data_IF_632198526613
#
_entry.id   IF_632198526613
#
_cell.length_a   1.000
_cell.length_b   1.000
_cell.length_c   1.000
_cell.angle_alpha   90.00
_cell.angle_beta   90.00
_cell.angle_gamma   90.00
#
_symmetry.space_group_name_H-M   'P 1'
#
loop_
_entity.id
_entity.type
_entity.pdbx_description
1 polymer ?
#
# COMPACT_ATOMS: atom_id res chain seq x y z
N UNK A 1 -7.64 -34.34 47.25
CA UNK A 1 -6.86 -35.15 46.23
C UNK A 1 -8.29 -35.32 45.01
N UNK A 2 -9.44 -36.19 45.28
CA UNK A 2 -9.92 -36.34 44.43
C UNK A 2 -10.89 -35.60 43.68
N UNK A 3 -11.33 -34.47 43.81
CA UNK A 3 -12.29 -33.31 43.26
C UNK A 3 -11.14 -32.83 42.15
N UNK A 4 -9.49 -32.47 42.67
CA UNK A 4 -8.19 -32.02 42.07
C UNK A 4 -8.34 -32.73 40.58
N UNK A 5 -8.32 -34.16 40.56
CA UNK A 5 -7.75 -35.08 39.76
C UNK A 5 -9.01 -35.32 38.91
N UNK A 6 -10.23 -35.13 39.49
CA UNK A 6 -11.64 -34.92 39.13
C UNK A 6 -11.48 -34.08 38.02
N UNK A 7 -10.89 -32.56 38.53
CA UNK A 7 -11.22 -31.61 37.54
C UNK A 7 -10.06 -31.51 36.14
N UNK A 8 -8.99 -32.00 36.57
CA UNK A 8 -8.13 -32.08 35.50
C UNK A 8 -8.66 -33.26 34.91
N UNK A 9 -9.07 -34.14 34.58
CA UNK A 9 -9.24 -35.11 33.61
C UNK A 9 -10.94 -34.48 33.00
N UNK A 10 -11.90 -33.54 33.33
CA UNK A 10 -12.69 -33.26 32.67
C UNK A 10 -12.12 -31.81 32.02
N UNK A 11 -11.34 -31.09 32.48
CA UNK A 11 -10.55 -30.29 31.52
C UNK A 11 -9.59 -30.75 30.07
N UNK A 12 -8.91 -32.17 30.40
CA UNK A 12 -8.50 -32.34 29.46
C UNK A 12 -9.62 -33.57 28.38
N UNK A 13 -10.66 -33.83 29.08
CA UNK A 13 -12.08 -34.05 28.03
C UNK A 13 -12.23 -33.20 27.26
N UNK A 14 -12.48 -31.80 27.39
CA UNK A 14 -13.19 -30.50 27.10
C UNK A 14 -12.12 -30.02 26.53
N UNK A 15 -11.05 -30.03 26.39
CA UNK A 15 -9.91 -30.04 25.48
C UNK A 15 -9.82 -30.43 24.28
N UNK A 16 -10.00 -31.90 24.58
CA UNK A 16 -9.75 -32.82 23.28
C UNK A 16 -10.91 -32.78 22.58
N UNK A 17 -12.57 -32.74 23.30
CA UNK A 17 -13.27 -32.59 22.11
C UNK A 17 -13.49 -31.20 21.81
N UNK A 18 -13.09 -30.13 22.55
CA UNK A 18 -13.24 -28.97 21.59
C UNK A 18 -11.58 -29.15 20.21
N UNK A 19 -11.35 -29.50 20.69
CA UNK A 19 -9.89 -29.81 19.73
C UNK A 19 -10.67 -30.73 18.20
N UNK A 20 -11.41 -31.75 18.76
CA UNK A 20 -11.86 -32.40 17.78
C UNK A 20 -13.40 -32.02 16.82
N UNK A 21 -13.89 -31.14 17.66
CA UNK A 21 -15.20 -30.39 17.19
C UNK A 21 -14.32 -29.10 16.18
N UNK A 22 -13.47 -28.26 16.73
CA UNK A 22 -12.91 -27.59 15.54
C UNK A 22 -12.10 -28.45 14.26
N UNK A 23 -11.52 -29.69 14.41
CA UNK A 23 -10.69 -29.89 13.71
C UNK A 23 -12.20 -30.36 12.46
N UNK A 24 -12.96 -30.88 12.95
CA UNK A 24 -14.32 -31.50 12.38
C UNK A 24 -15.14 -29.81 11.51
N UNK A 25 -15.37 -29.27 12.19
CA UNK A 25 -15.93 -27.89 11.44
C UNK A 25 -14.88 -27.11 10.53
N UNK A 26 -13.51 -27.33 10.93
CA UNK A 26 -11.95 -26.82 9.63
C UNK A 26 -12.33 -27.61 8.53
N UNK A 27 -12.76 -29.11 8.65
CA UNK A 27 -12.27 -30.12 7.81
C UNK A 27 -13.52 -30.05 6.80
N UNK A 28 -14.75 -29.78 7.42
CA UNK A 28 -16.09 -29.68 6.75
C UNK A 28 -16.14 -28.23 5.84
N UNK A 29 -16.27 -27.23 6.78
CA UNK A 29 -15.70 -25.89 6.13
C UNK A 29 -14.08 -25.74 5.36
N UNK A 30 -13.66 -26.53 4.99
CA UNK A 30 -12.42 -26.06 4.53
C UNK A 30 -12.81 -26.33 2.68
N UNK A 31 -13.60 -24.69 2.55
CA UNK A 31 -14.01 -23.98 1.19
C UNK A 31 -12.13 -24.04 0.74
N UNK A 32 -12.22 -24.65 -0.37
CA UNK A 32 -11.03 -24.04 -1.55
C UNK A 32 -10.69 -22.48 -1.75
N UNK A 33 -9.70 -22.36 -0.86
CA UNK A 33 -8.97 -21.23 -0.76
C UNK A 33 -9.23 -20.82 -2.01
N UNK A 34 -9.56 -19.26 -2.31
CA UNK A 34 -9.79 -18.92 -3.62
C UNK A 34 -8.80 -19.35 -4.31
N UNK A 35 -8.20 -19.98 -5.06
CA UNK A 35 -7.26 -20.41 -5.87
C UNK A 35 -6.40 -19.34 -6.63
N UNK A 36 -6.81 -17.86 -6.67
CA UNK A 36 -6.16 -16.76 -6.95
C UNK A 36 -5.34 -16.28 -6.12
N UNK A 37 -5.46 -16.67 -4.55
CA UNK A 37 -4.17 -16.07 -3.90
C UNK A 37 -2.64 -17.43 -3.78
N UNK A 38 -2.89 -18.41 -4.14
CA UNK A 38 -2.46 -19.32 -3.80
C UNK A 38 -1.52 -19.97 -5.12
N UNK A 39 -1.81 -19.52 -5.87
CA UNK A 39 -1.42 -20.63 -7.18
C UNK A 39 -0.58 -20.81 -7.99
N UNK A 40 0.63 -19.92 -7.28
CA UNK A 40 1.90 -19.58 -8.18
C UNK A 40 3.05 -19.31 -7.23
N UNK A 41 4.12 -20.92 -7.23
CA UNK A 41 5.36 -20.83 -6.95
C UNK A 41 6.05 -19.24 -7.61
N UNK A 42 5.81 -18.92 -8.44
CA UNK A 42 6.28 -17.55 -8.56
C UNK A 42 5.93 -16.38 -7.92
N UNK A 43 4.81 -16.43 -7.31
CA UNK A 43 3.83 -15.31 -6.33
C UNK A 43 5.22 -15.37 -5.21
N UNK A 44 4.91 -17.08 -4.59
CA UNK A 44 5.57 -16.63 -3.10
C UNK A 44 6.99 -16.63 -3.28
N UNK A 45 7.88 -17.01 -4.53
CA UNK A 45 9.39 -16.53 -4.51
C UNK A 45 9.37 -15.61 -4.31
N UNK A 46 8.59 -14.43 -5.28
CA UNK A 46 8.54 -13.01 -5.50
C UNK A 46 8.21 -12.39 -4.02
N UNK A 47 7.60 -12.88 -3.32
CA UNK A 47 7.50 -12.49 -1.70
C UNK A 47 8.78 -12.61 -1.45
N UNK A 48 8.79 -13.98 -1.31
CA UNK A 48 10.23 -14.28 -0.39
C UNK A 48 11.41 -13.32 -1.01
N UNK A 49 12.05 -12.89 -2.04
CA UNK A 49 12.67 -12.05 -2.60
C UNK A 49 12.59 -10.78 -1.69
N UNK A 50 11.17 -9.78 -2.02
CA UNK A 50 11.36 -8.40 -1.69
C UNK A 50 10.91 -8.57 -0.47
N UNK A 51 10.15 -9.14 0.25
CA UNK A 51 9.47 -9.08 1.59
C UNK A 51 10.32 -8.02 2.77
N UNK A 52 11.78 -8.86 2.34
CA UNK A 52 12.93 -8.00 3.78
C UNK A 52 13.33 -6.34 3.02
N UNK A 53 12.61 -5.82 1.81
CA UNK A 53 13.27 -4.94 1.10
C UNK A 53 12.17 -4.02 1.25
N UNK A 54 11.08 -3.72 1.38
CA UNK A 54 9.78 -2.97 1.22
C UNK A 54 9.11 -3.28 2.29
N UNK A 55 8.69 -1.94 2.78
CA UNK A 55 7.80 -1.79 4.02
C UNK A 55 6.35 -2.40 4.07
N UNK A 56 5.76 -2.37 3.67
CA UNK A 56 4.30 -2.89 2.82
C UNK A 56 4.45 -3.99 1.89
N UNK A 57 4.56 -4.94 1.36
CA UNK A 57 4.35 -5.92 0.72
C UNK A 57 3.47 -6.53 0.63
N UNK A 58 2.00 -5.45 -0.09
CA UNK A 58 1.14 -6.07 -0.74
C UNK A 58 1.40 -7.49 -1.48
N UNK A 59 0.97 -8.21 -2.15
CA UNK A 59 1.67 -8.80 -3.64
C UNK A 59 3.00 -8.67 -4.31
N UNK A 60 3.14 -7.37 -4.42
CA UNK A 60 3.94 -7.46 -5.85
C UNK A 60 4.40 -5.69 -5.82
N UNK A 61 5.16 -5.20 -4.51
CA UNK A 61 5.33 -4.17 -5.16
C UNK A 61 4.89 -3.08 -5.61
N UNK A 62 3.08 -3.33 -5.45
CA UNK A 62 2.73 -2.27 -6.31
C UNK A 62 1.89 -2.72 -7.55
N UNK A 63 2.29 -4.13 -8.25
CA UNK A 63 1.68 -4.63 -9.05
C UNK A 63 0.69 -5.88 -8.52
N UNK A 64 -0.48 -5.50 -9.01
CA UNK A 64 -0.66 -7.00 -8.79
C UNK A 64 -1.04 -8.00 -10.12
N UNK A 65 -0.54 -9.03 -9.65
CA UNK A 65 0.07 -10.13 -9.87
C UNK A 65 -1.44 -10.97 -10.21
N UNK A 66 -2.73 -11.28 -10.98
CA UNK A 66 -3.20 -12.25 -10.91
C UNK A 66 -2.74 -13.25 -11.36
N UNK A 67 -3.39 -14.47 -11.07
CA UNK A 67 -2.67 -16.17 -11.52
C UNK A 67 -4.14 -16.15 -12.36
N UNK A 68 -5.14 -15.79 -11.87
CA UNK A 68 -6.02 -15.58 -13.05
C UNK A 68 -5.40 -14.81 -14.38
N UNK A 69 -5.83 -14.98 -15.39
CA UNK A 69 -6.10 -14.67 -16.57
C UNK A 69 -6.90 -13.55 -16.41
N UNK A 70 -6.98 -12.66 -15.37
CA UNK A 70 -7.47 -11.78 -15.31
C UNK A 70 -6.99 -10.74 -16.44
N UNK A 71 -7.54 -10.86 -17.90
CA UNK A 71 -7.30 -10.86 -18.48
C UNK A 71 -6.20 -9.57 -19.34
N UNK A 72 -5.04 -9.49 -19.23
CA UNK A 72 -3.41 -9.29 -19.53
C UNK A 72 -4.40 -7.41 -20.09
N UNK A 73 -5.15 -7.00 -20.40
CA UNK A 73 -6.25 -6.22 -20.36
C UNK A 73 -6.47 -5.54 -19.24
N UNK A 74 -6.40 -5.79 -18.04
CA UNK A 74 -6.22 -4.97 -17.10
C UNK A 74 -4.76 -3.81 -17.55
N UNK A 75 -5.25 -2.75 -17.74
CA UNK A 75 -4.13 -1.79 -17.96
C UNK A 75 -3.49 -1.33 -16.59
N UNK A 76 -4.19 -1.85 -15.53
CA UNK A 76 -3.79 -1.66 -14.51
C UNK A 76 -3.14 -2.39 -13.53
N UNK A 77 -3.15 -3.55 -14.12
CA UNK A 77 -2.99 -5.16 -13.21
C UNK A 77 -1.88 -5.62 -14.30
N UNK A 78 -1.51 -5.24 -14.94
CA UNK A 78 -0.08 -6.07 -15.97
C UNK A 78 0.50 -6.88 -15.17
N UNK A 79 0.60 -8.38 -15.69
CA UNK A 79 1.59 -9.14 -15.83
C UNK A 79 2.91 -9.02 -16.19
N UNK A 80 3.47 -9.02 -15.40
CA UNK A 80 4.94 -8.35 -15.75
C UNK A 80 5.87 -8.69 -16.67
N UNK A 81 4.89 -9.81 -16.97
CA UNK A 81 5.71 -10.90 -18.06
C UNK A 81 5.05 -10.74 -19.35
N UNK A 82 4.26 -9.50 -18.98
CA UNK A 82 3.73 -9.19 -20.84
C UNK A 82 3.65 -7.57 -20.87
N UNK A 83 4.30 -6.74 -20.11
CA UNK A 83 4.68 -5.56 -20.40
C UNK A 83 5.28 -5.82 -21.61
N UNK A 84 4.77 -4.97 -22.70
CA UNK A 84 5.14 -4.84 -24.06
C UNK A 84 5.89 -3.10 -24.06
N UNK A 85 6.86 -3.17 -24.07
CA UNK A 85 8.21 -1.74 -23.98
C UNK A 85 7.60 -1.25 -25.26
N UNK A 86 7.16 -1.51 -26.01
CA UNK A 86 6.99 -0.85 -27.35
C UNK A 86 5.80 0.13 -27.15
N UNK A 87 4.74 0.08 -26.37
CA UNK A 87 3.97 0.81 -26.37
C UNK A 87 4.36 2.20 -25.18
N UNK A 88 3.96 3.38 -25.32
CA UNK A 88 3.91 4.49 -24.38
C UNK A 88 3.72 4.46 -23.11
N UNK A 89 4.43 4.35 -21.96
CA UNK A 89 4.03 3.68 -20.84
C UNK A 89 3.76 4.90 -19.41
N UNK A 90 2.58 5.35 -18.82
CA UNK A 90 2.44 5.78 -17.99
C UNK A 90 2.63 5.11 -16.70
N UNK A 91 3.39 5.47 -15.62
CA UNK A 91 3.43 4.33 -13.98
C UNK A 91 2.92 5.73 -13.18
N UNK A 92 1.64 4.91 -13.01
CA UNK A 92 0.93 5.38 -11.23
C UNK A 92 2.13 5.34 -9.99
N UNK A 93 2.16 5.95 -9.07
CA UNK A 93 2.85 5.70 -8.20
C UNK A 93 2.49 6.47 -7.21
N UNK A 94 2.48 6.09 -5.78
CA UNK A 94 1.97 6.79 -4.89
C UNK A 94 1.28 5.72 -3.09
N UNK A 95 0.25 6.20 -2.41
CA UNK A 95 0.10 5.32 -2.09
C UNK A 95 -1.53 5.04 -1.59
N UNK A 96 -2.31 4.57 -0.88
CA UNK A 96 -3.56 3.78 -0.65
C UNK A 96 -4.61 4.87 -2.09
N UNK A 97 -4.22 6.13 -2.51
CA UNK A 97 -5.06 6.65 -3.25
C UNK A 97 -4.87 6.43 -4.66
N UNK A 98 -3.57 6.20 -5.24
CA UNK A 98 -3.28 5.40 -6.14
C UNK A 98 -3.77 3.96 -6.70
N UNK A 99 -3.55 3.28 -5.31
CA UNK A 99 -3.49 1.92 -4.86
C UNK A 99 -4.99 1.49 -5.42
N UNK A 100 -6.26 2.86 -4.47
CA UNK A 100 -7.59 2.14 -4.89
C UNK A 100 -8.01 2.74 -6.46
N UNK A 101 -7.22 3.04 -7.21
CA UNK A 101 -7.67 2.41 -8.68
C UNK A 101 -7.70 1.88 -9.14
N UNK A 102 -7.18 0.46 -8.58
CA UNK A 102 -7.00 -0.74 -9.13
C UNK A 102 -7.84 -1.38 -8.22
N UNK A 103 -7.97 -1.36 -7.01
CA UNK A 103 -8.38 -1.90 -5.87
C UNK A 103 -9.41 -1.49 -5.27
N UNK A 104 -11.15 -1.73 -5.81
CA UNK A 104 -11.66 -1.42 -4.91
C UNK A 104 -11.89 -2.13 -3.26
N UNK A 105 -11.36 -1.14 -2.38
CA UNK A 105 -12.38 -2.13 -1.13
C UNK A 105 -13.19 -1.44 -0.80
N UNK A 106 -14.11 -0.54 -1.95
CA UNK A 106 -15.07 0.61 -1.79
C UNK A 106 -15.95 0.67 -3.15
N UNK A 107 -16.10 -1.02 -3.47
CA UNK A 107 -16.98 -1.16 -4.81
C UNK A 107 -16.92 0.10 -5.83
N UNK A 108 -16.39 0.42 -6.13
CA UNK A 108 -16.07 1.50 -7.49
C UNK A 108 -15.02 0.93 -8.52
N UNK A 109 -15.31 -0.18 -9.41
CA UNK A 109 -15.10 -0.41 -10.78
C UNK A 109 -14.91 0.99 -11.44
N UNK A 110 -15.19 1.84 -11.55
CA UNK A 110 -15.77 3.37 -12.22
C UNK A 110 -13.55 4.08 -12.38
N UNK A 111 -13.32 4.60 -11.29
CA UNK A 111 -11.89 4.80 -11.66
C UNK A 111 -10.78 4.00 -12.34
N UNK A 112 -11.02 2.55 -12.43
CA UNK A 112 -9.96 1.72 -13.28
C UNK A 112 -10.39 1.20 -14.67
N UNK A 113 -12.06 1.53 -14.88
CA UNK A 113 -12.75 1.73 -16.06
C UNK A 113 -12.31 2.89 -17.03
N UNK A 114 -12.38 4.04 -16.25
CA UNK A 114 -12.21 5.50 -16.81
C UNK A 114 -10.81 5.55 -17.25
N UNK A 115 -9.08 4.78 -17.00
CA UNK A 115 -8.30 4.99 -16.68
C UNK A 115 -8.14 3.93 -18.29
N UNK A 116 -8.43 2.45 -17.92
CA UNK A 116 -8.36 1.78 -19.44
C UNK A 116 -9.11 2.36 -20.71
N UNK A 117 -10.53 3.03 -21.03
CA UNK A 117 -10.85 3.65 -21.56
C UNK A 117 -10.25 4.66 -22.32
N UNK A 118 -9.49 5.38 -21.25
CA UNK A 118 -8.09 6.72 -22.03
C UNK A 118 -7.54 5.80 -22.15
N UNK A 119 -6.75 5.03 -21.73
CA UNK A 119 -5.43 4.40 -21.68
C UNK A 119 -5.89 3.88 -23.64
N UNK A 120 -7.27 2.50 -23.88
CA UNK A 120 -7.54 2.87 -25.17
C UNK A 120 -7.00 3.47 -26.15
N UNK A 121 -7.92 4.23 -25.84
CA UNK A 121 -8.22 5.78 -26.57
C UNK A 121 -7.29 6.07 -26.78
N UNK A 122 -5.94 6.36 -26.27
CA UNK A 122 -5.28 7.19 -26.19
C UNK A 122 -3.58 6.08 -26.80
N UNK A 123 -4.10 4.88 -26.97
CA UNK A 123 -3.20 3.93 -27.13
C UNK A 123 -1.88 4.11 -25.91
N UNK A 124 -2.25 4.51 -24.54
CA UNK A 124 -1.24 4.47 -23.47
C UNK A 124 -1.71 3.54 -22.87
N UNK A 125 -0.54 2.72 -22.13
CA UNK A 125 -0.34 1.76 -21.47
C UNK A 125 -0.18 2.14 -19.83
N UNK A 126 -0.99 1.74 -18.62
CA UNK A 126 -0.69 2.06 -17.64
C UNK A 126 -0.10 1.23 -16.85
N UNK A 127 0.43 1.57 -15.41
CA UNK A 127 0.97 0.64 -15.02
C UNK A 127 0.52 1.25 -13.03
N UNK A 128 -0.23 0.63 -12.53
CA UNK A 128 -0.49 0.77 -11.39
C UNK A 128 0.34 0.44 -10.71
N UNK A 129 1.32 1.46 -9.56
CA UNK A 129 2.10 0.62 -8.63
C UNK A 129 1.85 1.55 -7.28
N UNK A 130 0.55 2.05 -7.44
CA UNK A 130 0.10 2.39 -6.17
C UNK A 130 0.43 1.22 -4.79
N UNK A 131 0.66 1.22 -3.65
CA UNK A 131 0.49 1.13 -2.65
C UNK A 131 0.55 1.81 -1.10
N UNK A 132 -1.07 1.07 -0.61
CA UNK A 132 -1.31 2.24 0.81
C UNK A 132 0.27 2.60 1.89
N UNK A 133 0.07 3.44 2.52
CA UNK A 133 1.22 4.10 2.68
C UNK A 133 2.87 4.26 1.94
N UNK A 134 3.00 4.00 1.07
CA UNK A 134 4.13 4.32 0.21
C UNK A 134 4.30 5.99 0.18
N UNK A 135 5.20 6.42 0.68
CA UNK A 135 5.88 7.61 0.24
C UNK A 135 7.23 7.68 -0.30
N UNK A 136 7.61 9.04 -0.83
CA UNK A 136 8.77 9.24 -1.60
C UNK A 136 10.42 7.88 -1.78
N UNK A 137 10.11 8.01 -0.30
CA UNK A 137 11.16 6.54 -0.19
C UNK A 137 11.16 5.50 -0.42
N UNK A 138 10.16 4.87 -0.15
CA UNK A 138 9.52 4.03 -0.57
C UNK A 138 9.64 4.20 -1.91
N UNK A 139 8.31 4.92 -2.58
CA UNK A 139 8.54 4.85 -4.41
C UNK A 139 10.09 5.31 -4.85
N UNK A 140 11.13 5.50 -4.38
CA UNK A 140 11.99 5.85 -4.62
C UNK A 140 13.00 4.07 -5.09
N UNK A 141 12.63 3.32 -3.88
CA UNK A 141 13.10 1.99 -3.99
C UNK A 141 12.30 0.98 -4.67
N UNK A 142 10.87 1.26 -4.81
CA UNK A 142 10.13 0.53 -5.80
C UNK A 142 10.66 0.84 -7.69
N UNK A 143 10.40 1.96 -7.55
CA UNK A 143 10.84 2.48 -9.13
C UNK A 143 12.24 1.85 -9.57
N UNK A 144 13.04 1.86 -8.70
CA UNK A 144 14.91 1.24 -8.71
C UNK A 144 14.21 -0.45 -9.30
N UNK A 145 13.65 -0.86 -8.32
CA UNK A 145 13.04 -2.12 -8.63
C UNK A 145 12.53 -2.28 -9.89
N UNK A 146 11.30 -1.39 -10.34
CA UNK A 146 10.73 -2.28 -11.58
C UNK A 146 11.93 -2.28 -12.78
N UNK A 147 13.01 -1.09 -12.80
CA UNK A 147 13.36 -1.16 -13.26
C UNK A 147 14.55 -2.01 -14.27
N UNK A 148 15.50 -2.12 -12.62
CA UNK A 148 16.47 -3.21 -12.95
C UNK A 148 15.83 -4.43 -13.12
N UNK A 149 15.22 -4.93 -12.21
CA UNK A 149 14.70 -6.40 -12.01
C UNK A 149 13.23 -6.80 -13.01
N UNK A 150 13.00 -5.80 -13.41
CA UNK A 150 11.36 -6.20 -14.49
C UNK A 150 11.61 -5.45 -15.55
N UNK A 151 12.51 -4.79 -16.00
CA UNK A 151 12.65 -4.07 -17.04
C UNK A 151 11.57 -3.35 -17.51
N UNK A 152 11.00 -2.31 -16.73
CA UNK A 152 9.73 -1.24 -16.72
C UNK A 152 10.54 -0.23 -16.87
N UNK A 153 10.29 0.64 -18.05
CA UNK A 153 11.05 1.75 -17.86
C UNK A 153 9.82 2.99 -18.41
N UNK A 154 9.18 3.55 -17.46
CA UNK A 154 7.91 4.56 -17.85
C UNK A 154 8.41 5.61 -19.11
N UNK A 155 7.81 6.45 -19.58
CA UNK A 155 7.87 7.14 -20.47
C UNK A 155 7.43 8.56 -19.72
N UNK A 156 5.88 8.39 -19.07
CA UNK A 156 5.62 9.32 -18.08
C UNK A 156 5.21 8.35 -16.45
N UNK A 157 5.63 9.13 -15.44
CA UNK A 157 5.79 9.21 -14.18
C UNK A 157 4.40 10.23 -13.63
N UNK A 158 3.45 9.32 -13.20
CA UNK A 158 2.59 10.33 -12.23
C UNK A 158 2.74 9.73 -10.74
N UNK A 159 3.14 10.63 -9.67
CA UNK A 159 3.65 10.36 -8.51
C UNK A 159 2.47 10.55 -7.60
N UNK A 160 1.68 10.21 -7.28
CA UNK A 160 0.87 10.90 -5.88
C UNK A 160 1.62 11.39 -4.79
N UNK A 161 1.80 12.53 -3.55
CA UNK A 161 2.15 12.79 -2.29
C UNK A 161 1.48 12.86 -1.94
N UNK A 162 1.05 12.09 -0.88
CA UNK A 162 0.03 12.22 0.31
C UNK A 162 0.55 13.24 1.64
N UNK A 163 -0.86 13.59 2.03
CA UNK A 163 -0.44 14.80 3.16
C UNK A 163 0.28 13.93 4.18
N UNK A 164 -0.47 12.68 4.30
CA UNK A 164 0.63 11.69 5.82
C UNK A 164 1.91 11.52 5.53
N UNK A 165 2.34 11.11 4.12
CA UNK A 165 3.49 11.11 3.39
C UNK A 165 5.10 11.43 4.71
N UNK A 166 4.61 12.79 5.13
CA UNK A 166 5.21 13.28 6.15
C UNK A 166 5.71 12.75 7.42
N UNK A 167 4.11 12.21 7.84
CA UNK A 167 4.18 11.09 8.89
C UNK A 167 4.98 9.74 8.77
N UNK A 168 4.37 8.82 7.46
CA UNK A 168 5.44 7.68 7.17
C UNK A 168 6.56 7.75 7.38
N UNK A 169 7.52 8.96 6.31
CA UNK A 169 8.68 9.26 6.58
C UNK A 169 9.49 9.22 7.56
N UNK A 170 8.95 10.27 8.68
CA UNK A 170 9.23 10.64 9.97
C UNK A 170 9.39 9.46 10.81
N UNK A 171 7.61 8.77 10.94
CA UNK A 171 7.24 7.46 11.91
C UNK A 171 7.77 6.52 11.46
N UNK A 172 7.44 5.86 10.08
CA UNK A 172 7.19 4.52 9.69
C UNK A 172 9.11 3.85 9.26
N UNK A 173 9.77 4.85 8.49
CA UNK A 173 10.52 4.69 7.26
C UNK A 173 11.41 5.50 8.07
N UNK A 174 11.82 6.32 9.10
CA UNK A 174 13.14 6.97 9.59
C UNK A 174 14.43 5.93 9.96
N UNK A 175 13.66 5.23 11.06
CA UNK A 175 14.53 4.54 11.70
C UNK A 175 14.60 2.68 10.97
N UNK A 176 13.80 2.39 9.85
CA UNK A 176 13.98 1.43 9.33
C UNK A 176 14.87 1.10 8.23
N UNK A 177 15.34 2.51 7.41
CA UNK A 177 16.19 2.44 6.65
C UNK A 177 17.48 1.68 6.54
N UNK A 178 18.02 0.72 5.57
CA UNK A 178 18.65 -0.01 5.24
C UNK A 178 19.45 0.37 4.52
N UNK A 179 20.86 1.17 4.72
CA UNK A 179 21.93 1.82 3.74
C UNK A 179 22.78 0.81 3.36
N UNK A 180 23.46 0.50 1.85
CA UNK A 180 25.00 0.19 2.12
C UNK A 180 25.62 0.79 0.91
N UNK A 181 26.56 1.41 1.60
CA UNK A 181 27.80 2.21 0.92
C UNK A 181 26.96 3.44 0.64
N UNK A 182 26.26 4.08 1.23
CA UNK A 182 25.12 5.64 1.64
C UNK A 182 24.06 5.16 1.05
N UNK A 183 23.89 4.22 0.10
CA UNK A 183 23.02 4.18 -0.53
C UNK A 183 21.52 3.21 0.01
N UNK A 184 20.80 3.64 0.18
CA UNK A 184 19.42 3.33 0.47
C UNK A 184 18.98 2.08 -0.38
N UNK A 185 19.06 0.62 0.22
CA UNK A 185 18.81 -0.74 -0.33
C UNK A 185 17.62 -1.39 0.07
N UNK A 186 17.00 -0.83 1.08
CA UNK A 186 15.43 -1.06 1.36
C UNK A 186 14.84 -0.59 2.81
N UNK A 187 13.79 -0.91 3.17
CA UNK A 187 13.39 -0.15 4.38
C UNK A 187 12.91 -1.38 4.88
N UNK A 188 12.56 -1.55 6.12
CA UNK A 188 13.11 -3.00 7.24
C UNK A 188 11.50 -2.51 7.39
N UNK A 189 10.16 -4.12 7.39
CA UNK A 189 8.99 -3.76 7.56
C UNK A 189 8.73 -3.48 9.42
N UNK A 190 8.05 -2.85 9.58
CA UNK A 190 7.59 -2.64 11.18
C UNK A 190 7.71 -4.35 11.71
N UNK A 191 8.61 -4.26 12.87
CA UNK A 191 8.46 -5.42 13.43
C UNK A 191 7.10 -6.31 13.83
N UNK A 192 6.12 -5.40 13.55
CA UNK A 192 4.98 -5.69 14.78
C UNK A 192 3.56 -4.72 13.74
N UNK A 193 3.69 -4.83 12.60
CA UNK A 193 2.28 -4.33 12.03
C UNK A 193 1.79 -5.40 11.82
N UNK A 194 0.24 -5.06 11.94
CA UNK A 194 -1.23 -5.91 11.63
C UNK A 194 -1.03 -6.69 10.12
N UNK A 195 -0.29 -5.56 9.22
CA UNK A 195 -0.01 -6.37 7.77
C UNK A 195 0.86 -7.03 7.57
N UNK A 196 2.18 -7.19 9.10
CA UNK A 196 3.18 -8.28 8.48
C UNK A 196 2.52 -9.49 8.86
N UNK A 197 1.60 -9.25 10.21
CA UNK A 197 1.16 -10.95 10.67
C UNK A 197 0.46 -11.19 9.49
N UNK A 198 -0.84 -10.83 9.29
CA UNK A 198 -2.15 -10.79 8.05
C UNK A 198 -1.03 -11.99 7.04
N UNK A 199 0.35 -10.84 6.48
CA UNK A 199 0.93 -11.52 5.53
C UNK A 199 1.38 -12.83 5.84
N UNK A 200 1.92 -12.68 7.16
CA UNK A 200 3.07 -13.92 7.69
C UNK A 200 2.09 -15.51 7.42
N UNK A 201 0.77 -14.54 8.19
CA UNK A 201 -0.48 -16.06 7.89
C UNK A 201 -1.11 -16.36 6.52
N UNK A 202 -1.04 -15.36 5.13
CA UNK A 202 -1.63 -15.69 4.19
C UNK A 202 -0.01 -16.69 3.34
N UNK A 203 0.62 -16.25 3.84
CA UNK A 203 2.12 -16.99 3.32
C UNK A 203 2.42 -18.17 3.83
N UNK A 204 2.18 -18.13 5.28
CA UNK A 204 2.15 -19.77 5.70
C UNK A 204 1.26 -20.57 5.68
N UNK A 205 0.03 -20.36 5.26
CA UNK A 205 -1.77 -21.14 4.77
C UNK A 205 -0.97 -21.37 2.96
N UNK A 206 -0.49 -20.54 2.40
CA UNK A 206 -0.27 -20.78 0.98
C UNK A 206 0.85 -21.59 1.04
N UNK A 207 1.86 -22.12 1.90
CA UNK A 207 2.88 -23.47 1.81
C UNK A 207 2.07 -24.52 2.32
N UNK A 208 1.20 -24.28 2.86
CA UNK A 208 0.52 -25.65 3.40
C UNK A 208 -0.07 -25.89 2.41
N UNK A 209 -0.87 -25.29 1.30
CA UNK A 209 -1.56 -25.43 0.28
C UNK A 209 -0.70 -26.07 -0.78
N UNK A 210 0.39 -25.60 -0.85
CA UNK A 210 1.68 -26.07 -2.25
C UNK A 210 2.04 -27.55 -1.76
N UNK A 211 2.06 -27.67 -0.50
CA UNK A 211 3.10 -28.78 0.15
C UNK A 211 2.09 -30.07 0.29
N UNK A 212 0.67 -29.76 0.34
CA UNK A 212 -0.33 -31.02 1.22
C UNK A 212 -1.27 -31.11 0.03
N UNK A 213 -1.38 -32.16 -0.28
CA UNK A 213 -2.19 -32.41 -1.72
C UNK A 213 -4.19 -33.08 -1.14
N UNK A 214 -3.47 -34.02 -0.15
CA UNK A 214 -4.51 -34.36 1.28
C UNK A 214 -5.34 -33.44 1.60
N UNK A 215 -6.59 -33.43 1.87
CA UNK A 215 -7.67 -32.65 2.49
C UNK A 215 -7.52 -32.36 4.25
N UNK A 216 -7.27 -33.73 4.64
CA UNK A 216 -7.27 -34.58 5.74
C UNK A 216 -5.77 -33.59 6.32
N UNK A 217 -4.43 -33.84 5.53
CA UNK A 217 -3.31 -32.96 6.28
C UNK A 217 -3.26 -31.67 6.37
N UNK A 218 -4.21 -31.38 5.01
CA UNK A 218 -4.31 -29.86 5.02
C UNK A 218 -5.01 -29.36 6.08
N UNK A 219 -6.20 -29.84 6.89
CA UNK A 219 -6.83 -29.17 7.56
C UNK A 219 -6.07 -29.24 8.91
N UNK A 220 -5.48 -30.76 8.81
CA UNK A 220 -3.92 -30.69 10.28
C UNK A 220 -3.00 -29.29 9.83
N UNK A 221 -2.73 -29.27 9.15
CA UNK A 221 -1.60 -28.38 8.91
C UNK A 221 -2.24 -27.24 9.05
N UNK A 222 -2.92 -26.74 8.60
CA UNK A 222 -3.78 -25.22 8.74
C UNK A 222 -4.47 -25.40 10.65
N UNK A 223 -4.73 -26.20 11.18
CA UNK A 223 -5.31 -25.54 12.64
C UNK A 223 -3.87 -25.70 13.70
N UNK A 224 -3.14 -26.64 12.86
CA UNK A 224 -1.39 -26.42 14.01
C UNK A 224 -1.18 -24.66 13.68
N UNK A 225 -1.24 -24.60 12.44
CA UNK A 225 -0.60 -22.95 11.73
C UNK A 225 -1.22 -22.07 12.44
N UNK A 226 -2.58 -22.12 12.71
CA UNK A 226 -3.68 -21.15 12.96
C UNK A 226 -3.13 -21.19 14.75
N UNK A 227 -3.20 -22.32 15.70
CA UNK A 227 -2.86 -22.56 16.93
C UNK A 227 -1.40 -21.55 16.62
N UNK A 228 -0.49 -22.08 16.34
CA UNK A 228 1.21 -21.67 16.25
C UNK A 228 1.32 -20.08 16.39
N UNK A 229 0.51 -19.63 14.90
CA UNK A 229 -0.04 -18.00 14.58
C UNK A 229 -0.85 -17.27 15.57
N UNK A 230 -2.23 -17.78 16.61
CA UNK A 230 -2.42 -17.43 17.38
C UNK A 230 -1.42 -16.62 18.71
N UNK A 231 -0.96 -18.27 19.60
CA UNK A 231 0.02 -18.12 20.29
C UNK A 231 1.23 -17.24 20.22
N UNK A 232 1.66 -17.27 18.87
CA UNK A 232 2.51 -16.06 18.09
C UNK A 232 2.51 -14.62 18.76
N UNK A 233 1.02 -14.46 18.07
CA UNK A 233 0.47 -13.60 18.31
C UNK A 233 -0.15 -12.67 19.66
N UNK A 234 -0.42 -13.38 20.17
CA UNK A 234 -0.26 -13.44 21.77
C UNK A 234 0.98 -12.76 22.89
N UNK A 235 1.50 -13.94 22.43
CA UNK A 235 3.24 -13.64 22.82
C UNK A 235 3.92 -12.08 23.06
N UNK A 236 3.38 -11.72 21.54
CA UNK A 236 4.39 -10.65 20.73
C UNK A 236 3.04 -9.65 21.36
N UNK A 237 2.00 -9.90 21.68
CA UNK A 237 0.90 -8.55 22.11
C UNK A 237 1.56 -8.36 23.62
N UNK A 238 1.74 -9.36 24.46
CA UNK A 238 2.24 -9.35 25.92
C UNK A 238 3.74 -8.50 25.71
N UNK A 239 4.37 -8.84 24.96
CA UNK A 239 6.16 -8.18 24.76
C UNK A 239 5.59 -6.76 24.28
N UNK A 240 5.15 -6.57 23.34
CA UNK A 240 4.68 -5.16 22.73
C UNK A 240 4.35 -3.92 24.01
N UNK A 241 3.67 -4.14 24.83
CA UNK A 241 3.25 -3.49 26.29
C UNK A 241 4.21 -2.72 26.79
N UNK A 242 5.80 -3.34 26.19
CA UNK A 242 6.53 -2.37 26.75
C UNK A 242 8.02 -1.78 26.09
N UNK A 243 7.38 -1.96 24.69
CA UNK A 243 8.15 -0.88 23.80
C UNK A 243 6.84 0.22 22.89
N UNK A 244 7.14 1.48 23.59
CA UNK A 244 6.22 2.34 22.68
C UNK A 244 6.37 3.01 21.81
N UNK A 245 7.20 2.23 20.92
CA UNK A 245 7.38 3.02 19.44
C UNK A 245 6.58 2.76 18.47
N UNK A 246 5.45 2.92 18.39
CA UNK A 246 4.39 2.50 17.28
C UNK A 246 3.99 3.68 16.33
N UNK A 247 4.20 3.86 14.80
CA UNK A 247 3.47 4.82 14.23
C UNK A 247 2.29 3.96 13.83
N UNK A 248 0.92 4.63 15.06
CA UNK A 248 -0.41 4.48 14.80
C UNK A 248 -0.49 5.89 13.97
N UNK A 249 -1.52 5.88 12.93
CA UNK A 249 -2.32 6.32 12.14
C UNK A 249 -2.48 7.98 12.96
N UNK A 250 -2.53 8.07 14.48
CA UNK A 250 -2.88 9.61 15.39
C UNK A 250 -1.47 10.17 15.37
N UNK A 251 0.08 9.26 15.49
CA UNK A 251 1.01 9.66 15.60
C UNK A 251 1.14 10.29 14.02
N UNK A 252 1.09 9.78 12.87
CA UNK A 252 1.10 10.29 11.70
C UNK A 252 0.60 11.30 11.30
N UNK A 253 -0.52 11.36 12.09
CA UNK A 253 -1.43 12.78 11.68
C UNK A 253 -0.55 14.08 12.36
N UNK A 254 0.00 13.49 13.82
CA UNK A 254 0.91 14.86 14.49
C UNK A 254 1.70 15.66 13.94
N UNK A 255 2.41 15.19 12.73
CA UNK A 255 3.17 15.59 11.62
C UNK A 255 2.95 17.17 10.75
N UNK A 256 1.40 16.90 10.85
CA UNK A 256 0.49 18.09 10.13
C UNK A 256 -0.11 18.67 11.13
N UNK A 257 -0.61 18.45 12.19
CA UNK A 257 -1.19 19.08 13.34
C UNK A 257 0.03 20.21 13.54
N UNK A 258 0.70 19.15 13.93
CA UNK A 258 2.03 19.64 14.93
C UNK A 258 3.35 19.93 13.96
N UNK A 259 3.79 20.48 13.00
CA UNK A 259 4.45 20.24 12.26
C UNK A 259 5.82 20.88 13.03
N UNK A 260 7.15 20.19 13.08
CA UNK A 260 8.24 20.34 13.30
C UNK A 260 8.97 20.88 12.06
N UNK A 261 9.92 21.57 12.55
CA UNK A 261 11.29 21.83 11.49
C UNK A 261 11.66 20.63 10.98
N UNK A 262 12.75 19.85 11.74
CA UNK A 262 13.22 19.01 11.50
C UNK A 262 12.44 18.11 10.81
N UNK A 263 10.96 17.51 11.24
CA UNK A 263 10.37 16.64 10.53
C UNK A 263 9.85 17.07 8.80
N UNK A 264 10.13 18.61 8.84
CA UNK A 264 9.62 18.73 7.51
C UNK A 264 11.21 19.07 6.31
N UNK A 265 11.90 18.98 7.17
CA UNK A 265 13.02 18.62 6.03
C UNK A 265 13.84 17.70 6.71
N UNK A 266 13.39 16.80 7.02
CA UNK A 266 13.71 14.90 6.42
C UNK A 266 12.68 14.30 5.60
N UNK A 267 11.47 14.70 5.23
CA UNK A 267 10.39 14.52 4.30
C UNK A 267 11.27 15.32 2.86
N UNK A 268 11.59 16.76 3.44
CA UNK A 268 11.58 17.38 1.82
C UNK A 268 13.23 16.64 0.79
N UNK A 269 14.04 16.52 2.13
CA UNK A 269 15.18 15.39 1.32
C UNK A 269 14.68 14.32 0.78
N UNK A 270 13.71 13.43 1.79
CA UNK A 270 13.29 12.21 1.30
C UNK A 270 12.90 12.61 -0.33
N UNK A 271 11.59 13.44 -0.40
CA UNK A 271 11.34 13.76 -1.55
C UNK A 271 12.14 14.17 -2.47
N UNK A 272 13.62 15.40 -2.55
CA UNK A 272 14.55 15.19 -3.21
C UNK A 272 15.08 14.52 -3.62
N UNK A 273 15.19 13.46 -3.20
CA UNK A 273 16.25 12.32 -3.29
C UNK A 273 15.67 11.20 -4.68
N UNK A 274 13.78 11.58 -4.16
CA UNK A 274 13.22 10.56 -5.07
C UNK A 274 13.14 11.58 -6.13
N UNK A 275 12.97 12.58 -6.23
CA UNK A 275 13.12 13.46 -7.59
C UNK A 275 14.33 13.51 -8.47
N UNK A 276 15.69 13.44 -7.51
CA UNK A 276 16.71 13.80 -8.31
C UNK A 276 17.00 12.13 -9.22
N UNK A 277 16.82 11.16 -8.44
CA UNK A 277 16.68 10.10 -9.06
C UNK A 277 15.77 9.99 -10.23
N UNK A 278 14.71 10.48 -10.48
CA UNK A 278 13.60 10.58 -11.65
C UNK A 278 14.35 11.40 -12.68
N UNK A 279 15.04 12.48 -12.18
CA UNK A 279 15.68 13.14 -13.38
C UNK A 279 16.83 12.72 -13.55
N UNK A 280 17.62 12.09 -13.39
CA UNK A 280 18.88 11.15 -13.93
C UNK A 280 18.41 10.13 -14.82
N UNK A 281 16.74 9.74 -15.04
CA UNK A 281 16.43 8.37 -15.80
C UNK A 281 15.72 9.56 -16.82
N UNK A 282 16.59 8.86 -18.10
CA UNK A 282 16.47 9.99 -19.59
C UNK A 282 15.85 9.09 -20.76
N UNK A 283 14.59 8.04 -19.91
CA UNK A 283 13.70 7.58 -20.52
C UNK A 283 12.23 8.03 -19.91
N UNK A 284 12.39 8.62 -18.69
CA UNK A 284 11.21 9.57 -18.01
C UNK A 284 11.42 10.81 -18.79
N UNK A 285 10.25 10.80 -19.64
CA UNK A 285 9.83 12.38 -20.43
C UNK A 285 9.42 13.60 -19.60
N UNK A 286 8.56 12.81 -18.76
CA UNK A 286 7.71 13.94 -18.06
C UNK A 286 7.03 13.14 -16.56
N UNK A 287 6.64 13.97 -15.69
CA UNK A 287 6.63 13.92 -14.16
C UNK A 287 5.36 14.71 -13.76
N UNK A 288 4.11 14.07 -13.78
CA UNK A 288 3.45 14.84 -12.57
C UNK A 288 3.41 14.43 -11.50
N UNK A 289 3.65 15.50 -10.67
CA UNK A 289 3.77 15.26 -9.09
C UNK A 289 2.12 15.52 -9.03
N UNK A 290 1.15 15.00 -8.01
CA UNK A 290 0.20 14.75 -7.82
C UNK A 290 -0.22 15.15 -6.18
N UNK A 291 -0.94 16.10 -5.82
CA UNK A 291 -1.11 16.54 -3.80
C UNK A 291 -2.86 16.93 -4.18
N UNK A 292 -3.57 15.97 -3.56
CA UNK A 292 -4.67 16.51 -2.62
C UNK A 292 -4.58 17.05 -1.56
N UNK A 293 -5.69 17.83 -1.17
CA UNK A 293 -5.24 17.99 0.81
C UNK A 293 -6.33 17.14 1.27
N UNK A 294 -6.37 17.15 2.86
CA UNK A 294 -7.22 16.20 3.45
C UNK A 294 -8.50 16.86 3.96
N UNK A 295 -9.77 16.25 3.98
CA UNK A 295 -10.77 16.95 4.96
C UNK A 295 -10.20 17.94 5.98
N UNK A 296 -9.40 17.89 6.69
CA UNK A 296 -8.59 18.13 7.91
C UNK A 296 -8.01 19.49 7.45
N UNK A 297 -7.60 19.82 6.60
CA UNK A 297 -7.03 21.45 6.11
C UNK A 297 -9.01 22.05 5.95
N UNK A 298 -9.96 22.24 5.88
CA UNK A 298 -10.77 22.81 5.75
C UNK A 298 -11.46 23.14 7.29
N UNK A 299 -10.59 22.28 8.44
CA UNK A 299 -11.39 22.49 9.40
C UNK A 299 -10.77 23.85 10.06
N UNK A 300 -11.87 24.52 11.29
CA UNK A 300 -11.49 26.16 11.35
C UNK A 300 -10.03 25.66 12.21
N UNK A 301 -9.34 26.83 12.29
CA UNK A 301 -8.23 26.56 12.44
C UNK A 301 -8.16 26.74 14.44
N UNK A 302 -9.04 26.72 15.18
CA UNK A 302 -9.18 26.08 16.35
C UNK A 302 -9.62 25.14 16.82
N UNK A 303 -10.35 24.15 15.48
CA UNK A 303 -10.77 23.02 15.69
C UNK A 303 -9.80 21.72 16.35
N UNK A 304 -9.78 20.70 16.79
CA UNK A 304 -9.20 19.88 17.25
C UNK A 304 -8.84 18.96 15.74
N UNK A 305 -7.57 19.02 15.32
CA UNK A 305 -6.88 18.05 14.52
C UNK A 305 -7.07 19.11 12.96
N UNK A 306 -7.15 19.92 13.19
CA UNK A 306 -6.85 21.14 11.77
C UNK A 306 -5.48 20.82 11.54
N UNK A 307 -5.34 20.43 9.99
CA UNK A 307 -3.82 20.01 9.68
C UNK A 307 -3.68 21.54 9.24
N UNK A 308 -2.00 22.13 10.39
CA UNK A 308 -1.19 23.72 9.89
C UNK A 308 -0.19 23.48 9.16
N UNK A 309 0.11 22.04 8.49
CA UNK A 309 1.08 21.78 7.31
C UNK A 309 -0.43 21.09 6.17
N UNK A 310 0.49 22.11 4.78
CA UNK A 310 -0.11 21.56 3.77
C UNK A 310 1.16 21.30 2.61
N UNK A 311 1.31 19.43 2.40
CA UNK A 311 2.23 19.66 1.63
C UNK A 311 2.62 19.66 0.66
N UNK A 312 0.83 19.84 -0.10
CA UNK A 312 1.26 20.79 -1.27
C UNK A 312 1.61 22.04 -1.24
N UNK A 313 2.05 22.73 -0.51
CA UNK A 313 2.82 23.67 -0.61
C UNK A 313 4.35 23.91 -0.17
N UNK A 314 4.94 22.50 -0.20
CA UNK A 314 6.09 22.15 -0.06
C UNK A 314 6.62 21.37 -1.13
N UNK A 315 5.57 21.12 -1.77
CA UNK A 315 6.11 20.57 -3.57
C UNK A 315 6.06 21.59 -4.21
N UNK A 316 5.33 22.54 -3.99
CA UNK A 316 5.42 23.59 -4.71
C UNK A 316 7.27 24.03 -4.75
N UNK A 317 7.04 24.71 -3.05
CA UNK A 317 8.49 24.90 -3.18
C UNK A 317 9.76 24.03 -3.62
N UNK A 318 9.28 22.92 -3.63
CA UNK A 318 10.56 21.89 -3.98
C UNK A 318 10.84 22.03 -5.38
N UNK A 319 10.12 22.12 -6.81
CA UNK A 319 9.92 21.81 -7.97
C UNK A 319 10.11 22.97 -8.52
N UNK A 320 9.91 24.15 -8.15
CA UNK A 320 10.16 25.32 -8.39
C UNK A 320 11.00 26.05 -9.59
N UNK A 321 11.78 24.91 -9.60
CA UNK A 321 13.15 24.86 -11.10
C UNK A 321 13.18 23.97 -11.76
N UNK A 322 12.32 22.62 -11.47
CA UNK A 322 12.59 21.57 -12.06
C UNK A 322 11.81 21.36 -13.40
N UNK A 323 12.01 21.83 -14.78
CA UNK A 323 11.30 21.53 -15.76
C UNK A 323 10.42 20.98 -16.19
N UNK A 324 11.08 19.48 -15.49
CA UNK A 324 10.74 17.85 -16.06
C UNK A 324 9.37 17.82 -15.12
N UNK A 325 8.94 18.34 -14.39
CA UNK A 325 8.04 17.72 -13.06
C UNK A 325 7.17 19.12 -13.18
N UNK A 326 5.94 18.94 -13.85
CA UNK A 326 4.68 19.31 -13.36
C UNK A 326 3.88 19.27 -12.02
N UNK A 327 3.28 20.05 -11.62
CA UNK A 327 2.52 19.82 -10.15
C UNK A 327 1.06 20.13 -10.37
N UNK A 328 0.66 19.23 -10.20
CA UNK A 328 -1.26 18.58 -10.49
C UNK A 328 -1.59 19.06 -8.46
N UNK A 329 -1.66 20.26 -8.25
CA UNK A 329 -1.83 20.78 -6.91
C UNK A 329 -3.87 21.04 -6.76
N UNK A 330 -4.44 19.67 -6.77
CA UNK A 330 -6.43 19.91 -5.78
C UNK A 330 -6.08 21.11 -5.00
N UNK A 331 -5.70 21.43 -3.97
CA UNK A 331 -5.69 22.67 -2.78
C UNK A 331 -6.02 24.03 -4.32
N UNK A 332 -5.35 23.98 -5.45
CA UNK A 332 -5.61 25.29 -6.18
C UNK A 332 -5.94 25.18 -7.43
N UNK A 333 -6.61 23.91 -7.99
CA UNK A 333 -7.19 23.94 -9.01
C UNK A 333 -8.54 23.56 -8.63
N UNK A 334 -9.33 23.30 -7.40
CA UNK A 334 -10.27 23.04 -7.41
C UNK A 334 -11.25 24.30 -6.83
N UNK A 335 -10.86 24.75 -6.27
CA UNK A 335 -11.31 26.26 -5.70
C UNK A 335 -11.93 26.05 -4.50
N UNK A 336 -11.49 25.16 -3.59
CA UNK A 336 -11.97 24.77 -2.41
C UNK A 336 -12.60 25.51 -1.63
N UNK A 337 -13.76 26.18 -1.32
CA UNK A 337 -13.96 27.63 -0.45
C UNK A 337 -14.70 26.37 0.39
N UNK A 338 -14.63 27.63 1.42
CA UNK A 338 -14.77 27.15 3.00
C UNK A 338 -16.38 27.20 3.12
N UNK A 339 -16.97 26.97 2.44
CA UNK A 339 -18.67 27.09 2.14
C UNK A 339 -19.57 26.06 1.10
N UNK A 340 -18.48 25.28 0.06
CA UNK A 340 -19.04 24.08 -0.85
C UNK A 340 -18.94 23.24 0.58
N UNK A 341 -20.39 21.94 -0.36
CA UNK A 341 -20.44 20.94 0.43
C UNK A 341 -19.36 19.56 0.49
N UNK A 342 -18.47 20.43 0.89
CA UNK A 342 -17.14 19.57 1.24
C UNK A 342 -17.46 18.18 1.44
N UNK A 343 -17.97 18.02 2.70
CA UNK A 343 -18.34 16.84 3.47
C UNK A 343 -18.72 15.24 2.62
N UNK A 344 -19.63 16.03 1.61
CA UNK A 344 -19.89 14.94 0.20
C UNK A 344 -18.83 14.11 -0.65
N UNK A 345 -17.83 14.61 -0.81
CA UNK A 345 -16.99 14.22 -1.87
C UNK A 345 -15.77 13.66 -0.94
N UNK A 346 -15.98 13.72 0.73
CA UNK A 346 -14.83 13.05 1.21
C UNK A 346 -15.57 11.61 2.12
N UNK A 347 -14.77 10.40 1.77
CA UNK A 347 -15.03 9.40 2.32
C UNK A 347 -15.34 9.15 4.09
N UNK A 348 -15.51 8.02 4.90
CA UNK A 348 -16.03 8.29 6.13
C UNK A 348 -14.30 8.63 6.83
N UNK A 349 -13.48 7.96 6.36
CA UNK A 349 -11.98 8.09 7.14
C UNK A 349 -11.50 9.53 7.12
N UNK A 350 -12.29 10.27 6.29
CA UNK A 350 -11.35 12.02 6.08
C UNK A 350 -10.48 12.10 5.24
N UNK A 351 -9.82 11.14 4.93
CA UNK A 351 -8.70 11.02 4.23
C UNK A 351 -8.31 10.84 2.63
N UNK A 352 -9.48 10.24 2.05
CA UNK A 352 -9.80 9.48 0.98
C UNK A 352 -11.19 10.01 0.78
N UNK A 353 -10.97 10.59 -0.22
CA UNK A 353 -12.53 10.59 -0.81
C UNK A 353 -13.49 9.42 -1.53
N UNK A 354 -14.97 9.42 -1.22
CA UNK A 354 -15.91 8.45 -1.61
C UNK A 354 -15.40 8.63 -3.22
N UNK A 355 -16.18 7.09 -3.38
CA UNK A 355 -15.72 6.41 -4.89
C UNK A 355 -15.96 7.17 -6.13
N UNK A 356 -16.99 7.73 -5.85
CA UNK A 356 -17.25 8.35 -6.88
C UNK A 356 -17.04 9.90 -7.23
N UNK A 357 -16.29 10.63 -5.91
CA UNK A 357 -15.91 11.51 -5.71
C UNK A 357 -13.96 11.37 -6.55
N UNK A 358 -13.01 9.93 -6.18
CA UNK A 358 -12.53 9.73 -6.74
C UNK A 358 -12.30 9.59 -7.98
N UNK A 359 -13.42 8.94 -8.60
CA UNK A 359 -13.09 8.83 -10.15
C UNK A 359 -13.26 10.37 -10.73
N UNK A 360 -13.97 10.55 -10.49
CA UNK A 360 -14.91 11.77 -10.72
C UNK A 360 -13.66 13.09 -10.66
N UNK A 361 -13.84 13.79 -9.57
CA UNK A 361 -12.82 14.58 -9.06
C UNK A 361 -11.12 14.06 -9.58
N UNK A 362 -10.37 13.25 -8.94
CA UNK A 362 -9.01 12.98 -8.54
C UNK A 362 -8.52 12.00 -10.29
N UNK A 363 -9.13 10.94 -10.55
CA UNK A 363 -8.87 10.36 -11.52
C UNK A 363 -8.92 11.00 -13.21
N UNK A 364 -9.93 11.41 -13.37
CA UNK A 364 -10.12 12.63 -14.43
C UNK A 364 -9.80 13.76 -14.59
N UNK A 365 -9.28 14.46 -13.46
CA UNK A 365 -8.53 15.64 -13.60
C UNK A 365 -7.21 15.18 -13.89
N UNK A 366 -6.20 13.89 -13.55
CA UNK A 366 -4.87 13.71 -13.81
C UNK A 366 -4.90 13.23 -15.58
N UNK A 367 -6.33 12.48 -15.92
CA UNK A 367 -6.30 12.34 -17.14
C UNK A 367 -6.26 13.00 -18.34
N UNK A 368 -7.06 14.64 -17.34
CA UNK A 368 -7.07 15.50 -18.43
C UNK A 368 -5.55 16.20 -18.59
N UNK A 369 -4.97 16.41 -17.52
CA UNK A 369 -3.28 16.70 -17.21
C UNK A 369 -2.33 15.79 -18.62
N UNK A 370 -2.78 14.51 -18.57
CA UNK A 370 -2.04 13.33 -19.20
C UNK A 370 -2.55 14.01 -21.07
N UNK A 371 -3.91 14.53 -21.10
CA UNK A 371 -4.42 14.61 -22.67
C UNK A 371 -3.37 15.62 -22.99
N UNK A 372 -3.46 16.32 -22.99
CA UNK A 372 -2.19 17.74 -23.28
C UNK A 372 -0.31 17.31 -23.04
N UNK A 373 -0.33 16.23 -22.95
CA UNK A 373 0.84 15.71 -22.92
C UNK A 373 0.68 14.80 -24.36
#
# INVERSE_FOLDING_TARGET
MRNKTLAIIATFITIVISYFSYFSYTYINLKDIPEQYFKTKKKLDFHKKYSKSLHHIRDEVGLNFSDKETKATDLLFTNINQIDNEKFTVLLQGDSWIDQISYPPYKSYESREIVKNFGNKKKIKFINAGISSFSPTLMNLQLNILENQFKIYPDVLVAYIDQTDIGDENCRYRENKIKKKDKLVAVKPEKYSNHLWDYSRIYGLSEIYLNYNSKLLRTFHIINFNFQYGINKQVQKFFKNKKKNKCYYREIENYLISPEKQSIEYFSNALESYLKNIENKTHIKKVFLVTFPHKKHFLKTEERGFYKLNVSNLVDEIIKNRKKIKHINFSKELKLDNNSDFKEIWGKDTIHLNSESHSNIFVKNILLHLENF
#
